data_IF_435484690440
#
_entry.id   IF_435484690440
#
_cell.length_a   1.000
_cell.length_b   1.000
_cell.length_c   1.000
_cell.angle_alpha   90.00
_cell.angle_beta   90.00
_cell.angle_gamma   90.00
#
_symmetry.space_group_name_H-M   'P 1'
#
loop_
_entity.id
_entity.type
_entity.pdbx_description
1 polymer ?
#
# COMPACT_ATOMS: atom_id res chain seq x y z
N UNK A 1 5.31 21.59 1.35
CA UNK A 1 5.16 21.01 0.05
C UNK A 1 5.65 19.76 0.19
N UNK A 2 7.80 19.72 0.15
CA UNK A 2 8.70 19.00 0.52
C UNK A 2 8.47 17.91 1.15
N UNK A 3 8.79 18.48 2.00
CA UNK A 3 8.71 17.46 3.26
C UNK A 3 7.27 16.70 3.86
N UNK A 4 6.04 17.39 3.39
CA UNK A 4 4.88 17.22 3.24
C UNK A 4 4.48 15.66 2.33
N UNK A 5 4.96 15.98 0.95
CA UNK A 5 5.57 15.03 0.15
C UNK A 5 5.76 13.62 0.20
N UNK A 6 7.08 14.10 0.98
CA UNK A 6 8.46 12.97 1.77
C UNK A 6 7.74 11.94 2.58
N UNK A 7 7.03 12.68 3.54
CA UNK A 7 5.95 11.77 4.29
C UNK A 7 5.15 11.08 3.59
N UNK A 8 4.53 11.85 2.98
CA UNK A 8 3.48 10.53 2.66
C UNK A 8 3.53 9.82 1.29
N UNK A 9 4.85 10.09 0.56
CA UNK A 9 5.52 8.89 0.09
C UNK A 9 6.21 8.00 1.19
N UNK A 10 6.87 8.33 1.82
CA UNK A 10 7.37 7.20 2.87
C UNK A 10 6.41 6.20 3.34
N UNK A 11 5.14 6.58 3.14
CA UNK A 11 3.94 6.02 4.46
C UNK A 11 3.72 5.03 3.30
N UNK A 12 3.03 5.41 2.00
CA UNK A 12 2.83 5.23 0.51
C UNK A 12 3.61 3.75 0.21
N UNK A 13 5.07 4.04 0.40
CA UNK A 13 6.02 2.92 0.36
C UNK A 13 5.81 2.01 1.22
N UNK A 14 5.98 2.12 2.58
CA UNK A 14 5.88 1.04 3.17
C UNK A 14 5.06 0.46 3.72
N UNK A 15 3.43 1.04 3.21
CA UNK A 15 2.03 -0.05 2.97
C UNK A 15 2.33 -0.55 2.02
N UNK A 16 3.16 -0.42 0.50
CA UNK A 16 3.53 -0.69 -0.39
C UNK A 16 4.34 -2.48 -0.25
N UNK A 17 4.93 -2.02 0.59
CA UNK A 17 6.14 -3.30 1.17
C UNK A 17 5.78 -4.24 1.68
N UNK A 18 4.81 -4.07 3.05
CA UNK A 18 3.68 -4.96 3.77
C UNK A 18 2.74 -5.82 2.89
N UNK A 19 2.16 -5.19 2.29
CA UNK A 19 1.19 -5.36 1.50
C UNK A 19 2.24 -6.60 0.64
N UNK A 20 3.19 -6.06 -0.09
CA UNK A 20 4.18 -7.02 -0.68
C UNK A 20 4.73 -8.45 -0.15
N UNK A 21 5.03 -8.43 0.98
CA UNK A 21 5.54 -8.90 2.18
C UNK A 21 3.74 -10.27 2.74
N UNK A 22 3.42 -9.89 2.65
CA UNK A 22 2.21 -10.64 3.17
C UNK A 22 1.27 -11.30 1.77
N UNK A 23 1.46 -10.77 0.80
CA UNK A 23 1.19 -11.32 -0.48
C UNK A 23 2.10 -12.52 -0.66
N UNK A 24 3.50 -12.75 0.07
CA UNK A 24 4.42 -13.90 -0.16
C UNK A 24 3.95 -14.82 0.92
N UNK A 25 3.47 -14.38 2.00
CA UNK A 25 3.35 -15.18 3.16
C UNK A 25 2.51 -15.79 3.12
N UNK A 26 1.30 -15.43 1.99
CA UNK A 26 0.00 -16.34 1.69
C UNK A 26 0.15 -17.15 0.87
N UNK A 27 1.50 -16.84 -0.22
CA UNK A 27 1.56 -17.65 -0.82
C UNK A 27 2.29 -19.13 -0.07
N UNK A 28 3.04 -18.49 0.95
CA UNK A 28 4.34 -19.91 1.92
C UNK A 28 3.13 -20.65 2.28
N UNK A 29 2.00 -19.82 3.21
CA UNK A 29 0.92 -20.58 3.47
C UNK A 29 -0.10 -21.85 2.85
N UNK A 30 -0.23 -21.37 1.44
CA UNK A 30 -0.52 -21.95 0.11
C UNK A 30 0.33 -23.73 -0.41
N UNK A 31 1.42 -23.14 -0.02
CA UNK A 31 2.16 -24.29 -0.54
C UNK A 31 2.68 -25.36 0.70
N UNK A 32 1.91 -25.00 1.73
CA UNK A 32 1.62 -25.81 3.37
C UNK A 32 0.75 -26.06 3.10
N UNK A 33 -0.79 -25.46 2.55
CA UNK A 33 -2.08 -26.23 2.48
C UNK A 33 -2.74 -25.36 3.32
N UNK A 34 -2.25 -24.63 4.27
CA UNK A 34 -3.09 -23.62 5.15
C UNK A 34 -3.67 -22.72 4.94
N UNK A 35 -4.93 -23.13 4.17
CA UNK A 35 -6.40 -22.31 3.76
C UNK A 35 -6.68 -21.02 4.81
N UNK A 36 -6.80 -21.35 6.15
CA UNK A 36 -7.04 -20.37 7.30
C UNK A 36 -6.30 -19.47 7.30
N UNK A 37 -4.87 -19.69 7.25
CA UNK A 37 -3.62 -18.50 7.28
C UNK A 37 -4.01 -17.50 6.50
N UNK A 38 -3.65 -18.50 4.97
CA UNK A 38 -4.46 -17.72 3.68
C UNK A 38 -5.20 -16.54 4.05
N UNK A 39 -6.19 -17.00 4.18
CA UNK A 39 -7.72 -15.80 4.76
C UNK A 39 -7.35 -15.11 5.79
N UNK A 40 -6.50 -14.96 6.86
CA UNK A 40 -6.46 -14.60 7.30
C UNK A 40 -5.34 -13.40 6.99
N UNK A 41 -4.08 -13.38 6.10
CA UNK A 41 -2.97 -12.95 5.81
C UNK A 41 -4.20 -12.07 4.62
N UNK A 42 -4.99 -12.58 3.49
CA UNK A 42 -6.01 -11.68 2.95
C UNK A 42 -6.72 -10.72 3.32
N UNK A 43 -7.48 -10.78 4.67
CA UNK A 43 -8.02 -10.20 5.68
C UNK A 43 -7.09 -8.78 5.60
N UNK A 44 -6.18 -9.33 6.03
CA UNK A 44 -4.94 -8.06 6.53
C UNK A 44 -4.49 -7.16 5.65
N UNK A 45 -4.21 -7.75 4.53
CA UNK A 45 -3.76 -7.22 3.36
C UNK A 45 -4.94 -6.17 2.56
N UNK A 46 -6.11 -6.68 2.74
CA UNK A 46 -7.57 -5.87 2.16
C UNK A 46 -7.32 -4.40 3.09
N UNK A 47 -7.30 -4.27 4.24
CA UNK A 47 -6.89 -2.57 5.36
C UNK A 47 -5.82 -2.38 4.66
N UNK A 48 -4.38 -2.82 4.19
CA UNK A 48 -3.18 -2.21 3.67
C UNK A 48 -3.73 -1.49 2.33
N UNK A 49 -4.17 -2.33 1.76
CA UNK A 49 -4.51 -2.07 -0.03
C UNK A 49 -5.56 -0.52 0.02
N UNK A 50 -6.55 -0.55 0.94
CA UNK A 50 -7.16 0.80 1.31
C UNK A 50 -6.26 1.77 1.80
N UNK A 51 -5.74 1.73 2.78
CA UNK A 51 -4.61 3.12 3.18
C UNK A 51 -3.57 2.91 2.31
N UNK A 52 -3.21 2.42 1.36
CA UNK A 52 -2.37 2.66 0.38
C UNK A 52 -2.92 3.55 -0.93
N UNK A 53 -4.37 3.49 -0.69
CA UNK A 53 -5.10 3.63 -1.77
C UNK A 53 -5.37 5.17 -1.45
N UNK A 54 -5.65 5.39 -0.30
CA UNK A 54 -6.02 6.98 0.66
C UNK A 54 -4.79 7.69 0.44
N UNK A 55 -3.49 7.39 0.59
CA UNK A 55 -2.08 8.04 0.73
C UNK A 55 -1.91 8.53 -0.77
N UNK A 56 -1.93 7.26 -1.70
CA UNK A 56 -1.86 7.48 -3.16
C UNK A 56 -2.87 9.24 -3.65
N UNK A 57 -3.78 9.03 -3.31
CA UNK A 57 -4.84 9.81 -3.21
C UNK A 57 -4.27 11.29 -2.91
N UNK A 58 -4.47 11.15 -1.31
CA UNK A 58 -3.42 12.74 -0.86
C UNK A 58 -2.07 13.21 -1.71
N UNK A 59 -1.45 12.17 -2.20
CA UNK A 59 0.19 12.61 -2.73
C UNK A 59 -0.58 13.32 -4.16
N UNK A 60 -1.50 12.44 -4.99
CA UNK A 60 -2.50 13.10 -6.61
C UNK A 60 -2.33 14.50 -6.06
N UNK A 61 -3.00 14.84 -5.17
CA UNK A 61 -3.65 15.58 -4.62
C UNK A 61 -2.76 17.14 -4.19
N UNK A 62 -2.09 16.93 -3.04
CA UNK A 62 -0.57 17.64 -2.94
C UNK A 62 0.19 18.30 -4.17
N UNK A 63 0.40 17.29 -4.99
CA UNK A 63 0.80 17.70 -6.53
C UNK A 63 -0.38 18.28 -7.46
N UNK A 64 -1.10 18.11 -7.63
CA UNK A 64 -2.44 18.82 -8.08
C UNK A 64 -2.54 20.60 -7.69
N UNK A 65 -2.86 20.68 -5.81
CA UNK A 65 -2.29 21.68 -5.36
C UNK A 65 -1.54 22.65 -5.89
N UNK A 66 0.06 21.88 -6.49
CA UNK A 66 0.79 22.56 -6.49
C UNK A 66 1.22 23.05 -8.20
N UNK A 67 -0.09 22.62 -8.80
CA UNK A 67 0.18 22.92 -10.55
C UNK A 67 0.89 21.34 -11.24
N UNK A 68 0.77 20.45 -10.42
CA UNK A 68 1.65 19.42 -11.21
C UNK A 68 0.91 18.53 -10.92
N UNK A 69 0.30 17.86 -12.57
CA UNK A 69 -0.47 16.71 -12.69
C UNK A 69 -0.08 15.87 -13.09
N UNK A 70 -0.23 14.43 -12.70
CA UNK A 70 -0.21 13.18 -12.72
C UNK A 70 0.25 12.78 -14.35
N UNK A 71 1.21 12.10 -14.85
CA UNK A 71 1.48 11.79 -16.09
C UNK A 71 1.98 12.41 -16.74
N UNK A 72 2.20 14.01 -16.67
CA UNK A 72 2.78 15.14 -17.79
C UNK A 72 4.46 15.01 -17.94
#
# INVERSE_FOLDING_TARGET
MEQELRARLGELSDDARKISEHARQALEHLDRGELKAVSQVIAVMHHKISAVSSDREGVLKLLEEHGVRPGD
#
